data_IF_863138199790
#
_entry.id   IF_863138199790
#
_cell.length_a   1.000
_cell.length_b   1.000
_cell.length_c   1.000
_cell.angle_alpha   90.00
_cell.angle_beta   90.00
_cell.angle_gamma   90.00
#
_symmetry.space_group_name_H-M   'P 1'
#
loop_
_entity.id
_entity.type
_entity.pdbx_description
1 polymer ?
#
# COMPACT_ATOMS: atom_id res chain seq x y z
N UNK A 1 11.76 -6.72 -3.44
CA UNK A 1 10.70 -7.26 -3.87
C UNK A 1 9.46 -7.58 -2.83
N UNK A 2 8.78 -6.82 -2.78
CA UNK A 2 7.35 -7.14 -1.33
C UNK A 2 7.11 -8.97 -1.35
N UNK A 3 7.10 -9.60 -0.14
CA UNK A 3 6.80 -10.79 0.38
C UNK A 3 5.21 -10.84 0.69
N UNK A 4 4.69 -11.91 0.71
CA UNK A 4 3.01 -12.12 1.89
C UNK A 4 3.66 -11.50 3.09
N UNK A 5 4.54 -12.62 3.26
CA UNK A 5 5.18 -12.08 4.90
C UNK A 5 5.46 -10.92 5.48
N UNK A 6 6.07 -9.87 4.64
CA UNK A 6 6.20 -8.27 4.44
C UNK A 6 5.36 -7.90 4.85
N UNK A 7 4.13 -8.44 3.89
CA UNK A 7 3.01 -7.81 3.40
C UNK A 7 2.08 -8.21 4.83
N UNK A 8 2.27 -8.97 5.61
CA UNK A 8 1.13 -9.49 6.34
C UNK A 8 1.91 -8.63 7.87
N UNK A 9 2.96 -8.92 7.75
CA UNK A 9 3.38 -8.07 9.22
C UNK A 9 3.26 -8.92 10.46
N UNK A 10 3.19 -10.60 10.41
CA UNK A 10 3.41 -11.41 11.47
C UNK A 10 1.88 -11.76 11.85
N UNK A 11 0.90 -10.87 11.16
CA UNK A 11 -0.32 -10.47 11.48
C UNK A 11 -1.24 -11.94 11.18
N UNK A 12 -1.11 -12.31 9.93
CA UNK A 12 -1.45 -13.56 9.24
C UNK A 12 -1.96 -15.07 10.84
N UNK A 13 -0.80 -14.73 11.41
CA UNK A 13 -0.31 -15.79 12.76
C UNK A 13 -0.83 -15.79 14.02
N UNK A 14 -0.74 -14.19 14.33
CA UNK A 14 -1.72 -13.50 15.50
C UNK A 14 -2.74 -13.47 15.11
N UNK A 15 -3.46 -13.28 14.32
CA UNK A 15 -5.19 -12.94 13.69
C UNK A 15 -5.45 -13.94 12.64
N UNK A 16 -5.51 -15.02 12.92
CA UNK A 16 -6.11 -16.21 11.94
C UNK A 16 -7.56 -16.06 11.70
N UNK A 17 -8.36 -15.94 13.00
CA UNK A 17 -9.92 -15.87 12.71
C UNK A 17 -10.41 -14.36 12.17
N UNK A 18 -9.80 -13.21 11.90
CA UNK A 18 -9.96 -11.95 11.01
C UNK A 18 -9.55 -12.49 9.35
N UNK A 19 -8.50 -13.33 9.19
CA UNK A 19 -8.19 -13.33 8.49
C UNK A 19 -8.86 -14.34 7.33
N UNK A 20 -10.07 -13.78 6.16
CA UNK A 20 -10.67 -14.86 5.03
C UNK A 20 -10.07 -15.00 4.08
N UNK A 21 -10.21 -16.33 3.19
CA UNK A 21 -9.50 -16.51 1.81
C UNK A 21 -9.68 -15.89 1.26
N UNK A 22 -10.72 -14.35 1.19
CA UNK A 22 -10.82 -13.39 0.17
C UNK A 22 -10.11 -12.31 0.39
N UNK A 23 -9.78 -12.34 1.54
CA UNK A 23 -8.72 -11.10 2.28
C UNK A 23 -7.27 -11.81 1.57
N UNK A 24 -6.69 -13.33 1.63
CA UNK A 24 -5.30 -13.57 1.00
C UNK A 24 -5.65 -13.51 -0.24
N UNK A 25 -6.44 -13.61 -0.96
CA UNK A 25 -6.53 -13.24 -2.50
C UNK A 25 -6.27 -12.09 -2.53
N UNK A 26 -6.79 -11.30 -2.29
CA UNK A 26 -6.91 -9.66 -2.28
C UNK A 26 -5.01 -9.37 -1.77
N UNK A 27 -4.62 -9.71 -0.69
CA UNK A 27 -3.50 -9.44 -0.17
C UNK A 27 -2.53 -9.61 -0.96
N UNK A 28 -2.46 -10.79 -2.02
CA UNK A 28 -1.54 -11.96 -2.71
C UNK A 28 -1.27 -10.70 -4.36
N UNK A 29 -2.78 -10.08 -4.15
CA UNK A 29 -2.88 -9.11 -6.25
C UNK A 29 -2.63 -8.02 -5.28
N UNK A 30 -2.65 -7.76 -4.13
CA UNK A 30 -2.22 -6.00 -3.76
C UNK A 30 -0.56 -6.32 -4.09
N UNK A 31 0.61 -7.38 -3.14
CA UNK A 31 1.83 -7.32 -3.63
C UNK A 31 2.15 -7.94 -4.60
N UNK A 32 1.31 -7.98 -5.40
CA UNK A 32 1.78 -8.76 -7.06
C UNK A 32 2.18 -6.97 -7.82
N UNK A 33 1.09 -6.58 -7.68
CA UNK A 33 0.78 -5.11 -8.37
C UNK A 33 1.89 -3.98 -7.60
N UNK A 34 1.93 -4.00 -6.01
CA UNK A 34 2.61 -3.52 -5.49
C UNK A 34 4.11 -3.50 -6.31
N UNK A 35 4.80 -4.90 -5.86
CA UNK A 35 6.20 -5.02 -6.87
C UNK A 35 6.22 -4.87 -8.51
N UNK A 36 4.99 -4.90 -9.23
CA UNK A 36 5.34 -4.29 -10.64
C UNK A 36 5.08 -2.84 -10.28
N UNK A 37 4.52 -1.79 -9.38
CA UNK A 37 4.40 -0.78 -9.24
C UNK A 37 6.18 -0.73 -9.08
N UNK A 38 6.53 -1.02 -7.95
CA UNK A 38 8.27 -0.58 -7.76
C UNK A 38 9.47 -0.83 -8.77
N UNK A 39 8.69 -1.82 -9.47
CA UNK A 39 9.55 -2.47 -10.80
C UNK A 39 9.43 -1.12 -11.99
N UNK A 40 8.39 -0.93 -11.71
CA UNK A 40 8.48 0.41 -13.00
C UNK A 40 8.75 1.42 -12.21
N UNK A 41 8.92 1.95 -11.13
CA UNK A 41 9.09 3.06 -10.46
C UNK A 41 11.07 2.92 -10.75
N UNK A 42 11.40 1.76 -10.28
CA UNK A 42 13.20 1.41 -11.05
C UNK A 42 13.27 1.48 -12.16
N UNK A 43 12.85 1.29 -13.35
CA UNK A 43 13.33 1.67 -14.69
C UNK A 43 13.62 3.16 -14.66
N UNK A 44 12.40 3.81 -13.85
CA UNK A 44 12.68 5.80 -13.62
C UNK A 44 13.89 6.01 -13.07
N UNK A 45 14.51 5.31 -12.42
CA UNK A 45 15.58 5.70 -11.73
C UNK A 45 14.96 5.64 -10.13
N UNK A 46 13.82 5.54 -9.51
CA UNK A 46 13.41 6.00 -7.98
C UNK A 46 12.86 4.40 -7.57
N UNK A 47 13.77 4.61 -6.46
CA UNK A 47 14.12 2.97 -5.78
C UNK A 47 13.22 3.54 -4.44
N UNK A 48 12.94 2.99 -3.52
CA UNK A 48 12.30 2.99 -2.23
C UNK A 48 13.08 2.11 -0.83
N UNK A 49 13.35 2.82 0.05
CA UNK A 49 14.16 2.43 1.00
C UNK A 49 13.21 1.44 1.90
N UNK A 50 14.07 0.81 2.52
CA UNK A 50 13.73 -0.05 3.73
C UNK A 50 13.36 0.62 4.88
N UNK A 51 12.64 -0.29 5.48
CA UNK A 51 11.38 0.58 7.00
C UNK A 51 12.80 -0.03 8.07
N UNK A 52 13.72 0.86 8.94
CA UNK A 52 14.71 0.54 9.57
C UNK A 52 13.89 -0.44 10.57
N UNK A 53 13.03 -0.40 11.57
CA UNK A 53 12.11 -1.60 12.59
C UNK A 53 12.27 -2.74 11.62
N UNK A 54 11.88 -2.71 10.49
CA UNK A 54 11.33 -4.23 9.99
C UNK A 54 11.94 -4.93 8.67
N UNK A 55 13.25 -3.56 8.08
CA UNK A 55 13.55 -4.67 7.11
C UNK A 55 13.31 -4.51 6.10
N UNK A 56 11.85 -4.28 5.72
CA UNK A 56 11.29 -4.33 4.70
C UNK A 56 10.71 -3.00 3.92
N UNK A 57 10.08 -2.88 2.50
CA UNK A 57 9.85 -1.61 1.99
C UNK A 57 8.33 -1.71 2.57
N UNK A 58 7.59 -2.52 3.29
CA UNK A 58 6.23 -2.15 3.68
C UNK A 58 6.09 -1.53 5.09
N UNK A 59 5.93 -0.30 5.21
CA UNK A 59 5.10 0.27 6.17
C UNK A 59 3.97 -0.46 6.97
N UNK A 60 2.76 -0.66 5.86
CA UNK A 60 1.46 -0.95 6.54
C UNK A 60 1.15 -2.03 5.19
N UNK A 61 0.99 -3.42 5.88
CA UNK A 61 -0.34 -4.22 4.84
C UNK A 61 -1.49 -4.76 5.34
N UNK A 62 -2.31 -5.37 5.30
CA UNK A 62 -3.05 -5.75 5.99
C UNK A 62 -3.13 -5.42 7.52
N UNK A 63 -4.08 -5.06 7.96
CA UNK A 63 -5.06 -4.41 9.16
C UNK A 63 -6.09 -5.66 10.01
N UNK A 64 -6.30 -6.23 10.62
CA UNK A 64 -7.39 -6.75 11.27
C UNK A 64 -7.97 -6.13 12.02
N UNK A 65 -9.56 -6.20 12.37
CA UNK A 65 -9.94 -4.66 12.97
C UNK A 65 -9.72 -4.00 14.09
N UNK A 66 -9.18 -4.89 15.11
CA UNK A 66 -8.68 -4.70 15.95
C UNK A 66 -7.00 -3.66 16.19
N UNK A 67 -6.32 -4.18 14.90
CA UNK A 67 -5.09 -2.99 14.49
C UNK A 67 -5.49 -1.88 13.55
N UNK A 68 -6.86 -1.90 12.88
CA UNK A 68 -7.33 -1.17 12.39
C UNK A 68 -7.48 0.27 13.61
N UNK A 69 -8.70 -0.03 14.40
CA UNK A 69 -8.73 0.90 15.03
C UNK A 69 -7.98 0.94 16.34
N UNK A 70 -6.82 0.23 16.41
CA UNK A 70 -5.55 1.11 17.15
C UNK A 70 -5.04 2.52 16.33
N UNK A 71 -5.09 2.15 14.92
CA UNK A 71 -3.92 3.44 14.32
C UNK A 71 -4.48 4.09 14.40
N UNK A 72 -3.94 5.28 14.30
CA UNK A 72 -4.72 6.84 14.86
C UNK A 72 -5.03 7.16 13.09
N UNK A 73 -5.95 7.87 13.02
CA UNK A 73 -6.79 8.48 11.88
C UNK A 73 -6.97 7.53 11.45
N UNK A 74 -7.44 5.89 11.12
CA UNK A 74 -7.51 5.07 10.41
C UNK A 74 -9.40 5.38 10.13
N UNK A 75 -8.97 5.29 9.00
CA UNK A 75 -10.82 5.12 8.17
C UNK A 75 -11.90 3.68 8.79
N UNK A 76 -12.84 4.13 9.17
CA UNK A 76 -13.48 2.56 9.50
C UNK A 76 -13.47 1.70 8.64
N UNK A 77 -13.78 2.15 7.65
CA UNK A 77 -13.37 1.37 6.50
C UNK A 77 -12.51 1.07 5.55
N UNK A 78 -11.67 1.49 6.52
CA UNK A 78 -9.68 1.08 5.58
C UNK A 78 -10.14 -0.47 4.54
N UNK A 79 -9.52 -0.03 3.39
CA UNK A 79 -9.01 -1.20 2.47
C UNK A 79 -7.88 -1.84 3.03
N UNK A 80 -6.71 -1.62 4.12
CA UNK A 80 -6.22 -2.25 4.88
C UNK A 80 -6.74 -3.56 5.05
N UNK A 81 -7.92 -3.02 5.72
CA UNK A 81 -9.00 -4.46 6.55
C UNK A 81 -9.36 -5.34 5.42
N UNK A 82 -9.43 -4.89 4.24
CA UNK A 82 -9.59 -6.23 2.83
C UNK A 82 -8.51 -6.74 2.36
N UNK A 83 -7.45 -6.28 2.63
CA UNK A 83 -6.30 -6.79 1.90
C UNK A 83 -5.82 -6.10 0.80
N UNK A 84 -6.73 -4.80 0.27
CA UNK A 84 -6.66 -4.12 -0.57
C UNK A 84 -5.92 -2.72 -1.19
N UNK A 85 -5.22 -2.74 0.20
CA UNK A 85 -4.01 -1.28 0.26
C UNK A 85 -2.81 -1.82 0.89
N UNK A 86 -1.82 -1.13 0.49
CA UNK A 86 -0.78 -1.01 1.40
C UNK A 86 0.12 0.13 1.37
N UNK A 87 0.73 0.83 2.36
CA UNK A 87 1.23 1.53 2.52
C UNK A 87 3.19 1.06 2.52
N UNK A 88 3.96 1.94 1.21
CA UNK A 88 5.33 1.70 0.98
C UNK A 88 6.00 2.41 1.87
N UNK A 89 6.80 2.18 2.29
CA UNK A 89 7.55 3.25 2.89
C UNK A 89 8.30 4.04 2.13
N UNK A 90 8.07 5.17 2.33
CA UNK A 90 8.96 6.09 1.26
C UNK A 90 9.20 7.54 2.62
N UNK A 91 10.28 7.64 3.23
CA UNK A 91 10.77 9.00 3.99
C UNK A 91 10.40 9.55 3.56
N UNK A 92 11.39 10.09 2.31
CA UNK A 92 11.62 11.27 1.57
C UNK A 92 10.83 11.64 0.59
N UNK A 93 9.78 10.54 0.12
CA UNK A 93 8.63 10.98 -0.90
C UNK A 93 9.15 10.96 -1.97
N UNK A 94 10.18 10.19 -2.22
CA UNK A 94 10.71 10.05 -3.95
C UNK A 94 9.57 8.98 -4.59
N UNK A 95 9.14 8.19 -4.01
CA UNK A 95 8.07 7.16 -4.98
C UNK A 95 6.40 8.58 -4.96
N UNK A 96 6.13 8.59 -4.21
CA UNK A 96 4.89 9.93 -3.83
C UNK A 96 4.88 10.97 -5.02
N UNK A 97 6.16 11.58 -5.00
CA UNK A 97 6.49 12.92 -5.70
C UNK A 97 6.90 12.21 -7.45
N UNK A 98 7.41 10.86 -7.74
CA UNK A 98 7.40 10.43 -9.02
C UNK A 98 6.12 10.09 -9.71
N UNK A 99 5.38 9.17 -8.63
CA UNK A 99 3.48 9.08 -8.66
C UNK A 99 2.85 10.54 -9.22
N UNK A 100 3.44 11.55 -8.69
CA UNK A 100 2.63 12.83 -8.80
C UNK A 100 2.95 13.37 -10.25
N UNK A 101 3.82 12.96 -11.33
CA UNK A 101 4.57 12.76 -12.70
C UNK A 101 3.56 12.45 -13.66
N UNK A 102 3.54 12.99 -14.85
CA UNK A 102 2.56 12.45 -16.00
C UNK A 102 3.35 10.42 -16.11
N UNK A 103 4.37 10.42 -16.06
CA UNK A 103 4.46 9.06 -16.11
C UNK A 103 4.43 8.11 -14.89
N UNK A 104 4.61 8.33 -13.85
CA UNK A 104 3.91 7.76 -12.45
C UNK A 104 2.61 7.78 -12.64
N UNK A 105 1.87 8.40 -12.82
CA UNK A 105 -0.03 8.52 -13.04
C UNK A 105 -0.04 7.87 -13.85
N UNK A 106 0.41 7.45 -15.47
CA UNK A 106 0.20 6.74 -16.32
C UNK A 106 0.44 4.92 -16.18
N UNK A 107 1.47 5.28 -15.13
CA UNK A 107 1.87 3.62 -14.74
C UNK A 107 0.86 3.00 -13.69
N UNK A 108 0.12 3.78 -12.65
CA UNK A 108 -0.77 3.75 -11.57
C UNK A 108 -2.36 3.28 -12.78
N UNK A 109 -2.12 4.14 -13.91
CA UNK A 109 -3.65 4.03 -14.55
C UNK A 109 -3.61 2.33 -15.25
N UNK A 110 -2.39 2.31 -15.27
CA UNK A 110 -1.99 0.93 -16.49
C UNK A 110 -2.13 -0.21 -15.51
N UNK A 111 -1.53 -0.50 -14.28
CA UNK A 111 -2.12 -1.49 -13.27
C UNK A 111 -3.14 -1.53 -12.44
N UNK A 112 -4.24 -0.24 -12.72
CA UNK A 112 -5.10 -0.49 -12.17
C UNK A 112 -5.23 0.19 -10.48
N UNK A 113 -4.54 1.07 -10.40
CA UNK A 113 -4.08 1.23 -8.77
C UNK A 113 -4.36 2.36 -8.30
N UNK A 114 -4.48 3.16 -7.08
CA UNK A 114 -5.13 4.55 -6.84
C UNK A 114 -4.20 4.86 -5.76
N UNK A 115 -3.86 6.10 -5.67
CA UNK A 115 -3.40 6.58 -4.17
C UNK A 115 -3.93 7.57 -3.13
N UNK A 116 -3.17 7.86 -2.39
CA UNK A 116 -3.89 8.54 -1.91
C UNK A 116 -2.89 9.72 -1.61
N UNK A 117 -3.20 11.25 -1.49
CA UNK A 117 -2.73 12.30 -2.28
C UNK A 117 -1.23 12.28 -0.87
N UNK A 118 0.15 12.96 -1.67
CA UNK A 118 1.19 12.92 -0.90
C UNK A 118 1.29 13.66 0.62
N UNK A 119 0.57 14.71 0.92
CA UNK A 119 0.25 15.47 1.87
C UNK A 119 -0.36 14.82 3.02
N UNK A 120 -1.06 13.94 2.43
CA UNK A 120 -1.94 13.00 3.69
C UNK A 120 -0.66 11.65 4.11
N UNK A 121 0.03 11.41 3.51
CA UNK A 121 0.63 10.15 3.71
C UNK A 121 2.17 10.26 4.35
N UNK A 122 2.74 11.45 4.50
CA UNK A 122 3.91 12.15 4.92
C UNK A 122 5.06 10.70 5.36
N UNK A 123 5.69 10.12 4.98
CA UNK A 123 6.66 9.05 5.19
C UNK A 123 6.24 7.96 4.94
N UNK A 124 5.24 7.57 3.85
CA UNK A 124 4.69 6.37 3.09
C UNK A 124 3.85 6.42 1.90
N UNK A 125 4.13 6.13 0.76
CA UNK A 125 3.14 5.79 0.01
C UNK A 125 2.29 4.88 -0.23
N UNK A 126 1.26 5.46 0.00
CA UNK A 126 -0.40 4.68 -0.05
C UNK A 126 -0.95 4.43 -1.31
N UNK A 127 -0.92 2.94 -1.65
CA UNK A 127 -1.86 2.83 -2.77
C UNK A 127 -2.94 1.51 -2.62
N UNK A 128 -4.01 1.43 -3.26
CA UNK A 128 -5.01 0.68 -3.46
C UNK A 128 -5.25 0.12 -4.68
N UNK A 129 -5.51 -1.37 -4.11
CA UNK A 129 -6.43 -2.32 -5.96
C UNK A 129 -7.93 -2.00 -6.47
N UNK A 130 -8.78 -1.09 -5.36
CA UNK A 130 -9.62 -0.72 -5.76
C UNK A 130 -10.33 0.69 -6.03
N UNK A 131 -11.24 1.66 -6.32
CA UNK A 131 -11.06 2.95 -6.28
C UNK A 131 -11.65 3.66 -5.38
N UNK A 132 -11.69 4.99 -4.84
CA UNK A 132 -11.63 5.45 -3.50
C UNK A 132 -13.37 5.74 -4.15
N UNK A 133 -14.15 6.11 -3.02
CA UNK A 133 -15.66 6.24 -3.59
C UNK A 133 -15.81 7.73 -4.58
N UNK A 134 -14.79 8.64 -4.84
CA UNK A 134 -14.64 9.92 -5.68
C UNK A 134 -14.37 9.23 -6.76
N UNK A 135 -13.97 8.02 -7.18
CA UNK A 135 -13.54 7.35 -8.61
C UNK A 135 -11.96 8.16 -8.88
N UNK A 136 -11.56 9.22 -7.98
CA UNK A 136 -10.19 10.07 -8.75
C UNK A 136 -8.93 9.06 -8.40
N UNK A 137 -8.20 9.42 -9.35
CA UNK A 137 -6.75 8.08 -9.40
C UNK A 137 -5.73 8.60 -8.04
N UNK A 138 -5.79 9.76 -7.27
CA UNK A 138 -4.92 10.55 -6.40
C UNK A 138 -6.32 11.36 -5.48
N UNK A 139 -6.29 10.81 -4.23
CA UNK A 139 -7.70 11.05 -3.44
C UNK A 139 -7.13 11.42 -1.98
N UNK A 140 -7.49 12.00 -0.86
CA UNK A 140 -7.46 11.74 0.34
C UNK A 140 -8.11 11.12 0.83
N UNK A 141 -7.54 10.57 1.74
CA UNK A 141 -8.27 9.75 3.20
C UNK A 141 -9.79 9.83 3.60
#
# INVERSE_FOLDING_TARGET
>A
MITLDDYFMGRREKYPAALTTEIERNAARTVDLANKLLTEAQSYGVTVDQHPANHSTVSSGWRPPEVNAATPNSAARSKHMTGQAIDIYDPDGDLDEWLMTGQGQAVLSALGLWMEHPSATKGWCHVQTVPPGSGRRVFYP
#
